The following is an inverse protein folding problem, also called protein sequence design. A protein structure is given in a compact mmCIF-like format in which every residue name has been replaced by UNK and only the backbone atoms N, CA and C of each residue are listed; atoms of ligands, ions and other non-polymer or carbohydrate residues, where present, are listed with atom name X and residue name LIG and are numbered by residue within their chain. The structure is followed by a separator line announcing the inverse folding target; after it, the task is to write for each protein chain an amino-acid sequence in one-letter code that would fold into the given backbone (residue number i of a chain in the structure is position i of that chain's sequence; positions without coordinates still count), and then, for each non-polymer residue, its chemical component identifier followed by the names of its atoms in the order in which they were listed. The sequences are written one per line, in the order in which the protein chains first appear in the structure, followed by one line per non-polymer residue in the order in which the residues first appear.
data_IF_597562777080
#
_entry.id   IF_597562777080
#
_cell.length_a   1.000
_cell.length_b   1.000
_cell.length_c   1.000
_cell.angle_alpha   90.00
_cell.angle_beta   90.00
_cell.angle_gamma   90.00
#
_symmetry.space_group_name_H-M   'P 1'
#
loop_
_entity.id
_entity.type
_entity.pdbx_description
1 polymer ?
#
# COMPACT_ATOMS: atom_id res chain seq x y z
N UNK A 1 -39.04 -8.09 42.41
CA UNK A 1 -37.71 -7.79 41.51
C UNK A 1 -37.69 -7.76 39.79
N UNK A 2 -38.95 -8.36 39.15
CA UNK A 2 -38.92 -8.88 37.74
C UNK A 2 -39.65 -8.08 36.91
N UNK A 3 -40.88 -7.24 37.66
CA UNK A 3 -41.39 -5.70 37.16
C UNK A 3 -40.44 -4.47 36.63
N UNK A 4 -39.91 -4.35 37.17
CA UNK A 4 -39.09 -2.91 37.27
C UNK A 4 -37.69 -3.23 36.02
N UNK A 5 -37.30 -4.50 35.47
CA UNK A 5 -36.74 -4.23 34.06
C UNK A 5 -37.69 -4.23 32.87
N UNK A 6 -39.24 -4.83 32.95
CA UNK A 6 -39.51 -4.76 31.73
C UNK A 6 -40.05 -3.55 31.29
N UNK A 7 -40.10 -2.23 32.57
CA UNK A 7 -40.62 -1.21 31.96
C UNK A 7 -39.00 -0.71 31.07
N UNK A 8 -37.71 -1.04 31.80
CA UNK A 8 -36.64 -0.09 30.87
C UNK A 8 -36.72 -0.79 29.47
N UNK A 9 -36.74 -1.90 29.28
CA UNK A 9 -36.73 -2.58 28.07
C UNK A 9 -37.46 -1.83 27.29
N UNK A 10 -38.70 -1.59 27.29
CA UNK A 10 -40.07 -1.19 26.55
C UNK A 10 -39.75 0.52 25.96
N UNK A 11 -39.05 1.08 27.14
CA UNK A 11 -38.36 2.56 26.94
C UNK A 11 -37.39 3.10 25.72
N UNK A 12 -36.57 2.02 25.60
CA UNK A 12 -35.27 1.72 24.81
C UNK A 12 -35.65 1.29 23.36
N UNK A 13 -36.53 0.54 23.11
CA UNK A 13 -37.08 0.20 21.97
C UNK A 13 -37.72 1.30 21.11
N UNK A 14 -38.72 1.99 22.07
CA UNK A 14 -39.59 2.93 21.57
C UNK A 14 -38.45 4.68 21.04
N UNK A 15 -37.22 4.75 21.69
CA UNK A 15 -36.45 5.43 21.51
C UNK A 15 -35.22 5.65 19.79
N UNK A 16 -35.31 4.16 19.55
CA UNK A 16 -34.50 3.24 18.10
C UNK A 16 -35.50 3.31 17.28
N UNK A 17 -36.75 3.40 17.34
CA UNK A 17 -38.06 3.73 16.45
C UNK A 17 -37.89 5.04 15.97
N UNK A 18 -37.97 5.84 16.91
CA UNK A 18 -37.93 7.90 16.88
C UNK A 18 -37.13 8.13 15.80
N UNK A 19 -36.08 7.69 16.42
CA UNK A 19 -34.31 7.78 15.39
C UNK A 19 -34.42 7.55 14.42
N UNK A 20 -34.50 6.39 14.08
CA UNK A 20 -34.60 5.34 12.23
C UNK A 20 -35.84 6.53 11.67
N UNK A 21 -36.68 7.03 12.22
CA UNK A 21 -37.66 7.54 11.60
C UNK A 21 -37.70 8.68 11.09
N UNK A 22 -36.46 9.68 11.80
CA UNK A 22 -36.09 11.08 11.69
C UNK A 22 -35.20 10.97 10.78
N UNK A 23 -34.13 9.89 10.80
CA UNK A 23 -33.21 9.75 9.64
C UNK A 23 -33.89 9.43 8.20
N UNK A 24 -34.87 8.62 8.18
CA UNK A 24 -35.60 8.67 7.02
C UNK A 24 -36.15 9.81 6.31
N UNK A 25 -36.43 10.60 7.09
CA UNK A 25 -37.25 11.72 7.05
C UNK A 25 -36.37 12.98 6.28
N UNK A 26 -34.78 13.09 7.04
CA UNK A 26 -33.17 13.90 6.50
C UNK A 26 -33.11 13.38 5.46
N UNK A 27 -33.10 11.87 4.88
CA UNK A 27 -32.57 11.63 3.83
C UNK A 27 -33.72 11.82 2.43
N UNK A 28 -34.71 11.74 2.94
CA UNK A 28 -35.89 12.26 1.53
C UNK A 28 -35.65 13.79 1.37
N UNK A 29 -35.79 14.82 2.26
CA UNK A 29 -35.65 15.93 2.08
C UNK A 29 -34.46 16.31 0.94
N UNK A 30 -33.14 15.87 1.53
CA UNK A 30 -31.81 15.63 0.63
C UNK A 30 -32.22 15.28 -0.73
N UNK A 31 -32.80 14.47 -0.82
CA UNK A 31 -33.28 13.94 -2.28
C UNK A 31 -34.31 14.32 -3.21
N UNK A 32 -35.19 15.49 -2.63
CA UNK A 32 -36.46 16.21 -3.19
C UNK A 32 -35.32 17.62 -3.93
N UNK A 33 -34.78 18.07 -2.79
CA UNK A 33 -33.64 19.05 -3.26
C UNK A 33 -32.60 19.04 -4.46
N UNK A 34 -32.19 18.17 -4.67
CA UNK A 34 -31.10 17.74 -5.70
C UNK A 34 -31.65 17.91 -7.26
N UNK A 35 -33.14 17.09 -7.03
CA UNK A 35 -33.93 17.07 -8.44
C UNK A 35 -34.12 18.41 -8.78
N UNK A 36 -34.25 19.31 -8.19
CA UNK A 36 -34.86 20.92 -8.94
C UNK A 36 -33.23 21.65 -10.02
N UNK A 37 -31.89 21.06 -9.63
CA UNK A 37 -31.15 21.98 -10.30
C UNK A 37 -30.97 20.74 -11.93
N UNK A 38 -31.43 22.02 -12.92
CA UNK A 38 -30.90 22.24 -13.95
C UNK A 38 -29.49 22.36 -14.07
N UNK A 39 -28.55 21.29 -14.31
CA UNK A 39 -27.00 22.04 -15.02
C UNK A 39 -27.40 21.75 -16.24
N UNK A 40 -26.61 22.46 -17.15
CA UNK A 40 -26.60 22.97 -18.37
C UNK A 40 -25.72 21.82 -18.54
N UNK A 41 -25.91 21.20 -19.70
CA UNK A 41 -25.74 20.11 -20.84
C UNK A 41 -24.17 20.69 -21.07
N UNK A 42 -23.41 20.45 -20.57
CA UNK A 42 -21.83 20.42 -20.80
C UNK A 42 -21.25 19.02 -21.62
N UNK A 43 -20.84 19.37 -22.70
CA UNK A 43 -20.77 18.08 -23.41
C UNK A 43 -20.00 17.04 -23.00
N UNK A 44 -20.10 15.98 -22.25
CA UNK A 44 -19.98 15.03 -22.30
C UNK A 44 -19.17 13.83 -22.50
N UNK A 45 -19.19 13.68 -24.02
CA UNK A 45 -18.08 13.06 -25.28
C UNK A 45 -16.77 13.41 -25.16
N UNK A 46 -16.36 14.55 -25.26
CA UNK A 46 -14.85 14.80 -25.22
C UNK A 46 -14.47 14.45 -23.74
N UNK A 47 -15.13 14.20 -22.73
CA UNK A 47 -14.39 13.88 -21.84
C UNK A 47 -14.03 12.67 -21.27
N UNK A 48 -15.41 11.21 -21.66
CA UNK A 48 -14.61 10.24 -21.91
C UNK A 48 -13.63 9.68 -22.47
N UNK A 49 -13.37 10.29 -23.85
CA UNK A 49 -12.40 9.92 -24.56
C UNK A 49 -11.11 10.35 -23.77
N UNK A 50 -10.76 11.03 -22.98
CA UNK A 50 -9.72 11.16 -22.70
C UNK A 50 -9.39 10.56 -21.07
N UNK A 51 -10.10 9.74 -20.48
CA UNK A 51 -9.71 9.12 -19.41
C UNK A 51 -9.00 8.19 -19.37
N UNK A 52 -8.95 7.64 -20.76
CA UNK A 52 -8.20 6.67 -20.78
C UNK A 52 -6.52 6.96 -20.99
N UNK A 53 -5.77 8.19 -20.35
CA UNK A 53 -4.65 9.16 -20.45
C UNK A 53 -4.30 8.15 -19.49
N UNK A 54 -3.53 7.08 -19.52
CA UNK A 54 -2.58 6.50 -18.81
C UNK A 54 -2.18 6.96 -17.03
N UNK A 55 -3.17 6.33 -16.20
CA UNK A 55 -2.72 6.99 -14.70
C UNK A 55 -1.32 6.57 -14.60
N UNK A 56 -1.16 7.98 -13.82
CA UNK A 56 1.08 8.43 -13.82
C UNK A 56 0.98 7.14 -12.67
N UNK A 57 1.91 6.21 -13.05
CA UNK A 57 2.06 5.03 -12.13
C UNK A 57 2.89 5.66 -10.91
N UNK A 58 2.19 5.64 -9.40
CA UNK A 58 2.41 5.77 -8.07
C UNK A 58 3.67 4.90 -8.01
N UNK A 59 5.22 5.33 -8.00
CA UNK A 59 6.21 4.61 -7.75
C UNK A 59 6.49 4.77 -5.94
N UNK A 60 6.60 3.30 -5.58
CA UNK A 60 6.79 3.18 -4.11
C UNK A 60 8.16 3.73 -4.17
N UNK A 61 8.46 4.17 -2.80
CA UNK A 61 9.89 4.55 -2.48
C UNK A 61 11.63 3.92 -2.72
N UNK A 62 12.69 4.47 -3.23
CA UNK A 62 13.95 3.57 -3.61
C UNK A 62 13.63 2.07 -2.68
N UNK A 63 14.18 1.23 -3.05
CA UNK A 63 14.54 -0.04 -1.79
C UNK A 63 15.82 -0.07 -1.61
N UNK A 64 16.58 1.40 -1.88
CA UNK A 64 17.61 2.01 -0.98
C UNK A 64 17.33 2.67 0.15
N UNK A 65 16.46 3.21 0.32
CA UNK A 65 15.26 4.17 1.50
C UNK A 65 15.49 3.39 2.67
N UNK A 66 15.69 4.05 3.73
CA UNK A 66 15.61 3.12 5.22
C UNK A 66 15.01 3.79 5.61
N UNK A 67 14.81 3.71 6.67
CA UNK A 67 14.13 3.78 8.00
C UNK A 67 13.71 2.94 9.43
N UNK A 68 14.28 3.34 10.07
CA UNK A 68 14.84 3.44 11.53
C UNK A 68 16.26 2.25 11.01
N UNK A 69 17.04 2.53 9.96
CA UNK A 69 18.31 1.50 9.62
C UNK A 69 18.00 0.66 8.80
N UNK A 70 16.56 -0.13 8.83
CA UNK A 70 16.07 -0.62 7.70
C UNK A 70 15.85 -0.55 6.17
N UNK A 71 16.94 -1.35 5.44
CA UNK A 71 16.46 -1.08 4.21
C UNK A 71 14.88 -1.80 3.55
N UNK A 72 14.29 -1.26 2.89
CA UNK A 72 13.42 -1.69 1.70
C UNK A 72 11.69 -1.42 2.72
N UNK A 73 12.62 -0.82 3.86
CA UNK A 73 10.83 -0.84 5.07
C UNK A 73 10.15 0.24 4.29
N UNK A 74 10.48 1.45 3.94
CA UNK A 74 9.86 2.61 3.39
C UNK A 74 8.99 2.16 2.43
N UNK A 75 9.58 1.63 1.55
CA UNK A 75 9.06 0.86 0.13
C UNK A 75 7.80 0.04 0.02
N UNK A 76 8.57 -1.10 1.03
CA UNK A 76 7.15 -2.52 1.51
C UNK A 76 6.06 -1.38 2.48
N UNK A 77 6.02 -0.36 2.99
CA UNK A 77 5.14 0.28 3.73
C UNK A 77 4.32 0.82 2.56
N UNK A 78 5.26 1.59 1.64
CA UNK A 78 3.93 2.25 0.28
C UNK A 78 3.52 0.69 -0.24
N UNK A 79 3.78 0.17 -0.47
CA UNK A 79 3.14 -1.05 -1.53
C UNK A 79 1.98 -1.40 -0.78
N UNK A 80 2.07 -1.62 0.68
CA UNK A 80 0.92 -2.49 1.24
C UNK A 80 -0.28 -0.77 1.49
N UNK A 81 0.56 0.18 1.68
CA UNK A 81 -0.65 1.56 1.58
C UNK A 81 -1.27 1.72 0.32
N UNK A 82 -0.39 1.82 -1.03
CA UNK A 82 -1.29 1.45 -2.29
C UNK A 82 -2.03 0.10 -2.43
N UNK A 83 -1.60 -0.53 -2.18
CA UNK A 83 -2.58 -1.82 -2.33
C UNK A 83 -3.98 -1.96 -1.80
N UNK A 84 -3.77 -0.74 -0.05
CA UNK A 84 -5.34 -1.04 0.49
C UNK A 84 -5.76 0.14 0.12
N UNK A 85 -5.40 1.28 -0.76
CA UNK A 85 -6.09 2.02 -1.63
C UNK A 85 -6.63 1.96 -3.03
N UNK A 86 -6.19 0.55 -3.32
CA UNK A 86 -6.14 -0.24 -4.79
C UNK A 86 -5.77 0.60 -5.97
N UNK A 87 -4.41 1.26 -5.48
CA UNK A 87 -3.39 2.11 -6.18
C UNK A 87 -2.34 1.34 -6.73
N UNK A 88 -2.11 0.20 -5.83
CA UNK A 88 -0.75 -0.58 -6.48
C UNK A 88 -0.91 -1.01 -8.02
N UNK A 89 -0.11 -0.57 -8.61
CA UNK A 89 0.28 -1.15 -9.90
C UNK A 89 0.54 -2.52 -10.27
N UNK A 90 -0.33 -3.20 -11.00
CA UNK A 90 -0.42 -4.34 -11.45
C UNK A 90 0.71 -5.22 -11.20
N UNK A 91 2.03 -4.59 -11.81
CA UNK A 91 3.13 -5.13 -11.61
C UNK A 91 3.72 -5.19 -10.41
N UNK A 92 3.62 -4.47 -9.38
CA UNK A 92 3.64 -4.94 -8.03
C UNK A 92 3.18 -6.32 -7.07
N UNK A 93 1.72 -6.46 -7.91
CA UNK A 93 1.25 -6.97 -7.15
C UNK A 93 1.35 -8.42 -6.42
N UNK A 94 1.78 -9.42 -7.59
CA UNK A 94 2.05 -10.47 -7.43
C UNK A 94 3.17 -10.87 -6.47
N UNK A 95 3.68 -9.61 -6.63
CA UNK A 95 5.58 -9.63 -5.68
C UNK A 95 5.49 -8.64 -4.16
N UNK A 96 3.72 -8.37 -3.78
CA UNK A 96 3.55 -7.70 -2.54
C UNK A 96 3.92 -9.03 -1.59
N UNK A 97 4.41 -8.61 -0.50
CA UNK A 97 4.92 -9.91 0.31
C UNK A 97 5.82 -11.18 0.08
N UNK A 98 6.36 -11.00 -1.42
CA UNK A 98 7.46 -11.37 -1.78
C UNK A 98 8.74 -10.88 -2.13
N UNK A 99 9.31 -11.76 -2.88
CA UNK A 99 10.92 -11.18 -2.87
C UNK A 99 12.01 -10.02 -1.98
N UNK A 100 12.18 -9.15 -2.24
CA UNK A 100 12.82 -8.31 -0.94
C UNK A 100 12.31 -7.99 0.14
N UNK A 101 10.45 -7.83 -0.05
CA UNK A 101 9.70 -7.76 0.80
C UNK A 101 9.72 -8.85 1.94
N UNK A 102 9.75 -10.31 1.08
CA UNK A 102 10.15 -11.64 2.02
C UNK A 102 11.27 -11.38 2.85
N UNK A 103 12.83 -11.06 2.33
CA UNK A 103 13.65 -10.55 2.71
C UNK A 103 13.87 -9.89 3.70
N UNK A 104 13.18 -8.89 4.37
CA UNK A 104 12.48 -7.59 5.19
C UNK A 104 12.02 -8.13 6.17
N UNK A 105 10.91 -9.01 5.98
CA UNK A 105 9.78 -10.09 6.74
C UNK A 105 10.43 -10.91 7.53
N UNK A 106 11.73 -11.85 6.34
CA UNK A 106 12.33 -12.64 7.47
C UNK A 106 13.40 -12.45 8.21
N UNK A 107 13.87 -11.26 7.94
CA UNK A 107 15.27 -10.52 8.86
C UNK A 107 14.19 -9.77 10.07
N UNK A 108 13.50 -9.17 9.80
CA UNK A 108 12.44 -8.64 11.08
C UNK A 108 11.62 -10.06 11.94
N UNK A 109 11.76 -11.21 11.16
CA UNK A 109 10.66 -11.63 12.22
C UNK A 109 9.39 -12.03 12.29
N UNK A 110 8.91 -10.96 11.31
CA UNK A 110 7.52 -10.55 11.35
C UNK A 110 7.08 -10.98 10.27
N UNK A 111 5.54 -11.58 9.82
CA UNK A 111 4.51 -11.84 8.80
C UNK A 111 4.19 -10.58 8.08
N UNK A 112 3.56 -11.32 6.69
CA UNK A 112 2.93 -10.10 5.71
C UNK A 112 1.58 -9.89 6.55
N UNK A 113 1.09 -10.13 6.97
CA UNK A 113 -0.42 -10.27 7.59
C UNK A 113 -0.10 -9.34 8.73
N UNK A 114 1.14 -9.30 9.79
CA UNK A 114 1.20 -8.63 10.77
C UNK A 114 1.69 -7.04 10.29
N UNK A 115 2.29 -7.02 9.27
CA UNK A 115 2.30 -5.85 8.62
C UNK A 115 1.47 -5.34 7.77
N UNK A 116 0.75 -6.00 7.15
CA UNK A 116 -1.10 -5.50 6.72
C UNK A 116 -1.24 -4.87 7.79
N UNK A 117 -1.66 -5.49 8.61
CA UNK A 117 -2.48 -5.26 9.37
C UNK A 117 -1.92 -3.90 10.68
N UNK A 118 -0.38 -3.87 10.92
CA UNK A 118 0.06 -2.48 11.04
C UNK A 118 -0.14 -1.37 10.31
N UNK A 119 0.47 -1.12 9.22
CA UNK A 119 0.68 -0.31 7.84
C UNK A 119 -1.09 0.34 8.03
N UNK A 120 -2.32 -0.97 7.95
CA UNK A 120 -3.64 -0.33 7.85
C UNK A 120 -4.37 0.34 9.29
N UNK A 121 -3.49 0.07 9.91
CA UNK A 121 -3.46 1.05 11.88
C UNK A 121 -2.57 2.30 11.44
N UNK A 122 -1.99 2.86 10.75
CA UNK A 122 -1.21 3.54 10.76
C UNK A 122 -1.41 4.67 10.02
N UNK A 123 -1.58 6.12 10.08
CA UNK A 123 -1.39 7.21 9.64
C UNK A 123 0.24 7.59 9.00
N UNK A 124 0.95 7.33 9.55
CA UNK A 124 2.23 7.91 9.24
C UNK A 124 3.34 6.97 9.55
N UNK A 125 4.72 7.38 8.64
CA UNK A 125 6.19 6.62 9.12
C UNK A 125 6.26 6.56 10.02
N UNK A 126 6.03 7.52 10.90
CA UNK A 126 6.48 7.81 12.13
C UNK A 126 5.97 6.62 13.15
N UNK A 127 4.48 6.22 12.94
CA UNK A 127 3.80 5.27 13.93
C UNK A 127 4.24 3.81 13.46
N UNK A 128 4.66 3.62 12.02
CA UNK A 128 5.49 2.38 11.86
C UNK A 128 6.17 2.01 12.34
N UNK A 129 7.50 3.49 12.36
CA UNK A 129 9.07 3.21 12.56
C UNK A 129 8.88 3.16 14.19
N UNK A 130 7.83 3.32 15.07
CA UNK A 130 7.83 3.12 16.43
C UNK A 130 7.72 2.09 16.95
N UNK A 131 6.22 1.55 16.06
CA UNK A 131 6.01 0.08 16.30
C UNK A 131 7.17 -1.11 15.94
N UNK A 132 8.32 -0.73 14.75
CA UNK A 132 8.96 -1.26 14.37
C UNK A 132 10.29 -1.04 15.31
N UNK A 133 10.82 -0.13 16.03
CA UNK A 133 12.15 -0.17 17.04
C UNK A 133 11.46 -0.64 18.44
N UNK A 134 10.18 -0.85 18.85
CA UNK A 134 9.55 -1.62 19.62
C UNK A 134 9.39 -2.88 19.75
N UNK A 135 8.84 -3.82 18.74
CA UNK A 135 9.16 -5.09 18.59
C UNK A 135 9.77 -5.48 17.94
N UNK A 136 10.68 -5.32 16.61
CA UNK A 136 11.75 -5.94 16.24
C UNK A 136 13.20 -5.48 16.78
N UNK A 137 13.23 -6.79 17.67
CA UNK A 137 14.67 -6.80 18.28
C UNK A 137 15.86 -6.87 17.43
N UNK A 138 16.56 -6.92 16.24
CA UNK A 138 17.29 -6.88 15.43
C UNK A 138 18.36 -6.54 15.50
N UNK A 139 19.84 -6.75 15.65
CA UNK A 139 20.80 -5.70 15.93
C UNK A 139 20.97 -5.33 14.59
N UNK A 140 21.90 -4.64 14.67
CA UNK A 140 22.49 -3.36 13.69
C UNK A 140 22.60 -4.27 12.34
N UNK A 141 23.70 -5.15 13.04
CA UNK A 141 24.39 -6.16 12.01
C UNK A 141 23.04 -6.83 10.94
N UNK A 142 22.09 -7.51 11.63
CA UNK A 142 21.07 -7.96 10.50
C UNK A 142 20.57 -7.13 9.68
N UNK A 143 20.64 -5.51 9.84
CA UNK A 143 19.54 -4.77 8.95
C UNK A 143 21.17 -4.15 8.20
N UNK A 144 22.16 -4.69 8.57
CA UNK A 144 23.39 -4.71 7.73
C UNK A 144 23.27 -5.87 6.45
N UNK A 145 22.70 -6.76 7.29
CA UNK A 145 23.11 -8.12 6.65
C UNK A 145 21.80 -7.86 5.03
N UNK A 146 21.00 -7.92 5.88
CA UNK A 146 19.89 -7.55 4.90
C UNK A 146 20.02 -6.74 3.48
N UNK A 147 20.76 -5.57 3.95
CA UNK A 147 21.11 -4.64 2.99
C UNK A 147 22.04 -5.16 1.82
N UNK A 148 23.49 -5.91 2.66
CA UNK A 148 24.27 -6.87 1.75
C UNK A 148 24.00 -7.27 0.78
N UNK A 149 22.50 -8.04 1.20
CA UNK A 149 22.24 -9.27 0.54
C UNK A 149 21.04 -8.88 -0.37
N UNK A 150 20.69 -7.53 -0.40
CA UNK A 150 20.16 -6.87 -1.44
C UNK A 150 20.85 -6.30 -2.61
N UNK A 151 22.12 -5.63 -2.19
CA UNK A 151 23.10 -5.57 -3.10
C UNK A 151 23.64 -6.08 -3.98
N UNK A 152 23.66 -7.60 -3.35
CA UNK A 152 23.94 -8.32 -4.13
C UNK A 152 23.19 -9.56 -4.95
N UNK A 153 22.07 -8.90 -5.02
CA UNK A 153 21.30 -9.70 -5.78
C UNK A 153 21.32 -9.61 -7.21
N UNK A 154 20.75 -9.95 -7.56
CA UNK A 154 21.33 -11.28 -8.05
C UNK A 154 22.41 -12.31 -7.44
N UNK A 155 23.01 -12.93 -7.26
CA UNK A 155 24.29 -13.38 -6.80
C UNK A 155 25.05 -13.83 -8.46
N UNK A 156 26.33 -13.67 -7.80
CA UNK A 156 27.24 -14.03 -9.51
C UNK A 156 26.82 -15.63 -9.79
N UNK A 157 26.73 -16.23 -8.96
CA UNK A 157 26.68 -18.16 -9.16
C UNK A 157 25.18 -18.10 -9.01
N UNK A 158 24.27 -17.15 -9.75
CA UNK A 158 22.82 -17.40 -9.38
C UNK A 158 22.45 -17.19 -11.11
N UNK A 159 22.54 -17.88 -11.99
CA UNK A 159 22.09 -18.09 -13.39
C UNK A 159 20.96 -17.65 -13.76
N UNK A 160 20.23 -18.16 -13.25
CA UNK A 160 18.42 -17.84 -13.08
C UNK A 160 18.32 -16.39 -12.55
N UNK A 161 18.64 -16.15 -11.62
CA UNK A 161 18.62 -14.44 -11.14
C UNK A 161 19.24 -13.68 -12.09
N UNK A 162 20.71 -13.88 -12.61
CA UNK A 162 21.64 -13.06 -14.07
C UNK A 162 20.23 -13.17 -15.11
N UNK A 163 19.83 -14.14 -15.56
CA UNK A 163 19.09 -14.55 -16.74
C UNK A 163 17.84 -13.61 -16.62
N UNK A 164 17.16 -13.47 -15.27
CA UNK A 164 15.76 -12.61 -15.15
C UNK A 164 16.23 -11.09 -15.19
N UNK A 165 17.26 -10.62 -14.10
CA UNK A 165 17.75 -9.38 -14.49
C UNK A 165 18.08 -8.89 -16.16
N UNK A 166 19.07 -9.31 -17.26
CA UNK A 166 18.91 -9.20 -18.40
C UNK A 166 17.50 -9.32 -19.22
N UNK A 167 16.32 -10.12 -18.49
CA UNK A 167 15.37 -10.08 -18.83
C UNK A 167 14.73 -8.69 -18.99
N UNK A 168 14.73 -8.56 -17.15
CA UNK A 168 13.85 -7.33 -16.94
C UNK A 168 14.42 -6.05 -18.02
N UNK A 169 15.58 -5.67 -17.73
CA UNK A 169 16.41 -4.80 -18.30
C UNK A 169 15.73 -4.61 -19.88
N UNK A 170 15.73 -5.88 -20.37
CA UNK A 170 15.34 -5.65 -21.93
C UNK A 170 14.17 -5.58 -21.81
N UNK A 171 12.64 -5.61 -21.13
CA UNK A 171 11.69 -5.11 -20.62
C UNK A 171 11.41 -3.71 -20.53
N UNK A 172 12.61 -3.07 -19.80
CA UNK A 172 12.28 -2.08 -19.32
C UNK A 172 12.97 -0.74 -20.38
N UNK A 173 14.07 -1.31 -21.55
CA UNK A 173 14.53 -0.85 -22.39
C UNK A 173 15.82 -0.27 -22.27
N UNK A 174 16.46 -1.16 -20.68
CA UNK A 174 17.54 -0.73 -19.86
C UNK A 174 18.62 -1.56 -20.29
N UNK A 175 18.56 -2.81 -21.49
CA UNK A 175 19.60 -3.93 -21.82
C UNK A 175 20.84 -2.49 -22.06
N UNK A 176 20.84 -1.54 -22.69
CA UNK A 176 22.17 -0.97 -22.79
C UNK A 176 23.01 -0.39 -21.34
N UNK A 177 22.31 -0.21 -20.42
CA UNK A 177 22.90 0.01 -18.87
C UNK A 177 23.25 -0.75 -18.29
N UNK A 178 24.69 -0.91 -18.60
CA UNK A 178 25.99 -2.47 -17.91
C UNK A 178 26.34 -2.07 -16.52
N UNK A 179 25.88 -0.34 -16.25
CA UNK A 179 26.24 -0.20 -14.53
C UNK A 179 25.47 -0.95 -13.62
N UNK A 180 24.12 -1.31 -14.09
CA UNK A 180 23.02 -1.75 -13.37
C UNK A 180 23.42 -3.01 -13.13
N UNK A 181 23.99 -3.71 -11.96
CA UNK A 181 24.26 -4.92 -11.92
C UNK A 181 23.50 -5.57 -10.94
N UNK A 182 22.36 -5.17 -10.30
CA UNK A 182 21.79 -5.96 -9.31
C UNK A 182 20.52 -5.41 -9.12
N UNK A 183 19.36 -5.90 -8.79
CA UNK A 183 17.85 -5.59 -9.11
C UNK A 183 17.30 -4.52 -8.21
N UNK A 184 18.59 -3.89 -7.45
CA UNK A 184 18.30 -2.62 -6.23
C UNK A 184 18.58 -1.61 -7.77
N UNK A 185 19.78 -2.05 -8.69
CA UNK A 185 19.93 -0.79 -9.22
C UNK A 185 18.91 -0.69 -10.29
N UNK A 186 18.33 -1.91 -11.19
CA UNK A 186 17.49 -2.04 -12.11
C UNK A 186 16.08 -1.12 -11.63
N UNK A 187 15.44 -1.82 -10.32
CA UNK A 187 14.41 -0.85 -9.85
C UNK A 187 14.50 0.82 -9.63
N UNK A 188 15.17 1.36 -9.30
CA UNK A 188 15.56 2.81 -9.23
C UNK A 188 15.54 3.52 -10.76
N UNK A 189 16.45 2.45 -11.20
CA UNK A 189 16.63 3.06 -13.10
C UNK A 189 15.39 3.10 -13.73
N UNK A 190 14.13 1.92 -13.60
CA UNK A 190 13.41 1.78 -14.07
C UNK A 190 12.05 2.28 -13.64
N UNK A 191 12.42 2.74 -12.27
CA UNK A 191 11.29 3.78 -12.21
C UNK A 191 12.37 5.30 -11.55
N UNK A 192 13.12 5.92 -12.85
CA UNK A 192 13.42 6.88 -12.86
C UNK A 192 14.26 7.35 -12.42
N UNK A 193 15.10 6.74 -11.11
CA UNK A 193 15.87 7.30 -10.54
C UNK A 193 16.99 6.94 -10.73
N UNK A 194 18.38 7.90 -10.20
CA UNK A 194 19.40 7.74 -11.02
C UNK A 194 20.83 7.34 -9.99
#
# INVERSE_FOLDING_TARGET
MHEQFAQQFARNDNRVAIIKRTRKLLHAATIAERAKRKTPAIDSRARAANHARMSDIIFPRSPRETMDGWPHLPRYIDKIRLHLARKLHPDYQPNLGKGFDAGWLKAAGVTHEQMLELVKKSITDGEVCDWVRHNVKKPASEKAALLARMLDYPKADDADGIARLKMRKEQAGLAHRDDLKNFVDFIDADEKRS
#
